data_IF_684133951965
#
_entry.id   IF_684133951965
#
_cell.length_a   1.000
_cell.length_b   1.000
_cell.length_c   1.000
_cell.angle_alpha   90.00
_cell.angle_beta   90.00
_cell.angle_gamma   90.00
#
_symmetry.space_group_name_H-M   'P 1'
#
loop_
_entity.id
_entity.type
_entity.pdbx_description
1 polymer ?
#
# COMPACT_ATOMS: atom_id res chain seq x y z
N UNK A 1 69.40 -8.74 27.84
CA UNK A 1 70.28 -8.32 26.21
C UNK A 1 68.90 -8.61 25.55
N UNK A 2 68.62 -7.36 25.20
CA UNK A 2 67.43 -7.90 23.85
C UNK A 2 67.90 -7.78 22.68
N UNK A 3 67.78 -9.60 21.49
CA UNK A 3 67.56 -8.95 19.89
C UNK A 3 66.47 -9.58 19.93
N UNK A 4 64.99 -9.11 19.81
CA UNK A 4 64.62 -9.84 18.86
C UNK A 4 64.74 -8.32 17.94
N UNK A 5 64.93 -8.61 16.94
CA UNK A 5 64.80 -7.62 15.42
C UNK A 5 63.48 -7.77 14.99
N UNK A 6 63.07 -5.94 14.57
CA UNK A 6 62.39 -5.60 14.25
C UNK A 6 62.39 -6.50 12.83
N UNK A 7 60.96 -7.68 12.32
CA UNK A 7 60.54 -7.91 11.19
C UNK A 7 58.77 -7.46 11.20
N UNK A 8 58.97 -6.07 10.81
CA UNK A 8 57.25 -6.05 10.07
C UNK A 8 57.50 -4.50 9.57
N UNK A 9 57.62 -3.96 8.79
CA UNK A 9 57.51 -2.80 8.44
C UNK A 9 58.30 -2.50 6.74
N UNK A 10 58.31 -3.53 5.53
CA UNK A 10 58.15 -3.44 4.21
C UNK A 10 57.36 -3.44 3.75
N UNK A 11 55.68 -3.44 3.67
CA UNK A 11 54.86 -3.65 2.76
C UNK A 11 53.16 -2.72 3.58
N UNK A 12 53.74 -1.81 4.15
CA UNK A 12 52.33 -1.31 4.60
C UNK A 12 52.23 -0.18 3.17
N UNK A 13 50.90 -0.53 2.64
CA UNK A 13 50.40 0.42 1.20
C UNK A 13 49.80 1.47 1.81
N UNK A 14 49.96 1.68 2.99
CA UNK A 14 49.75 3.72 3.52
C UNK A 14 50.88 4.22 3.78
N UNK A 15 52.39 4.01 3.33
CA UNK A 15 53.59 4.82 3.64
C UNK A 15 54.44 4.05 2.32
N UNK A 16 54.09 2.83 1.95
CA UNK A 16 54.62 2.27 0.45
C UNK A 16 54.03 2.19 -0.58
N UNK A 17 53.83 3.09 -1.63
CA UNK A 17 52.97 3.09 -2.64
C UNK A 17 53.64 4.13 -3.83
N UNK A 18 53.18 3.63 -4.79
CA UNK A 18 53.70 4.78 -6.34
C UNK A 18 52.93 5.83 -6.21
N UNK A 19 52.55 7.26 -6.58
CA UNK A 19 51.88 8.14 -6.72
C UNK A 19 51.37 8.16 -7.86
N UNK A 20 49.75 7.68 -8.54
CA UNK A 20 49.48 7.52 -9.68
C UNK A 20 49.11 9.86 -9.97
N UNK A 21 49.19 10.16 -10.45
CA UNK A 21 48.72 11.58 -10.89
C UNK A 21 48.50 11.92 -12.58
N UNK A 22 47.22 11.10 -12.92
CA UNK A 22 47.07 11.21 -13.97
C UNK A 22 45.53 11.55 -14.39
N UNK A 23 45.08 12.73 -14.86
CA UNK A 23 43.41 13.58 -14.51
C UNK A 23 42.71 12.66 -15.10
N UNK A 24 43.28 12.41 -16.61
CA UNK A 24 42.87 11.40 -17.48
C UNK A 24 41.88 10.20 -17.31
N UNK A 25 42.14 9.55 -16.22
CA UNK A 25 42.10 8.76 -15.42
C UNK A 25 40.09 8.64 -14.58
N UNK A 26 39.84 10.51 -14.67
CA UNK A 26 38.46 10.36 -14.07
C UNK A 26 37.85 10.22 -14.62
N UNK A 27 36.30 9.50 -14.45
CA UNK A 27 34.65 8.94 -14.74
C UNK A 27 34.25 10.09 -16.46
N UNK A 28 34.64 10.98 -15.76
CA UNK A 28 34.53 12.42 -16.75
C UNK A 28 35.12 12.26 -17.98
N UNK A 29 35.88 11.53 -17.72
CA UNK A 29 37.15 11.41 -19.04
C UNK A 29 36.83 10.68 -20.36
N UNK A 30 35.90 11.26 -21.56
CA UNK A 30 35.03 10.36 -22.80
C UNK A 30 36.17 10.73 -23.86
N UNK A 31 38.08 11.27 -23.45
CA UNK A 31 38.70 11.42 -24.54
C UNK A 31 38.93 9.74 -24.97
N UNK A 32 38.95 9.56 -26.87
CA UNK A 32 39.10 8.35 -27.59
C UNK A 32 40.05 8.42 -27.97
N UNK A 33 41.05 9.82 -28.35
CA UNK A 33 42.30 10.29 -28.89
C UNK A 33 43.18 10.01 -28.31
N UNK A 34 43.29 9.64 -26.85
CA UNK A 34 44.07 9.53 -25.88
C UNK A 34 43.98 8.85 -24.75
N UNK A 35 44.25 7.72 -24.87
CA UNK A 35 44.43 6.30 -24.25
C UNK A 35 45.56 6.46 -23.34
N UNK A 36 44.99 5.61 -22.18
CA UNK A 36 46.45 4.76 -21.29
C UNK A 36 45.87 3.72 -21.17
N UNK A 37 47.23 2.88 -20.88
CA UNK A 37 47.67 1.72 -21.10
C UNK A 37 48.24 1.55 -19.83
N UNK A 38 48.02 0.44 -18.77
CA UNK A 38 47.83 0.38 -17.31
C UNK A 38 48.94 -1.43 -17.32
N UNK A 39 49.07 -1.87 -18.61
CA UNK A 39 50.02 -2.64 -18.98
C UNK A 39 51.56 -2.68 -18.71
N UNK A 40 51.75 -1.05 -18.79
CA UNK A 40 53.27 -0.93 -18.16
C UNK A 40 53.42 -0.38 -16.27
N UNK A 41 52.25 -0.81 -15.68
CA UNK A 41 52.63 -0.28 -14.44
C UNK A 41 53.41 -1.72 -14.11
N UNK A 42 53.94 -1.84 -12.90
CA UNK A 42 54.89 -2.55 -12.27
C UNK A 42 53.79 -3.08 -11.03
N UNK A 43 53.86 -4.18 -10.71
CA UNK A 43 53.41 -4.63 -9.97
C UNK A 43 54.18 -4.17 -8.41
N UNK A 44 52.97 -3.10 -7.29
CA UNK A 44 53.01 -2.27 -6.53
C UNK A 44 51.65 -1.66 -5.78
N UNK A 45 51.65 -0.96 -4.83
CA UNK A 45 50.73 -0.30 -4.34
C UNK A 45 50.93 1.08 -5.03
N UNK A 46 49.49 2.00 -5.45
CA UNK A 46 49.29 2.80 -5.88
C UNK A 46 48.48 3.72 -5.20
N UNK A 47 48.58 4.80 -5.34
CA UNK A 47 47.80 6.02 -4.60
C UNK A 47 47.65 6.98 -5.64
N UNK A 48 46.03 7.25 -5.71
CA UNK A 48 45.47 8.28 -6.92
C UNK A 48 45.81 9.78 -6.31
N UNK A 49 45.88 10.99 -7.15
CA UNK A 49 46.03 12.19 -6.47
C UNK A 49 45.66 13.06 -6.95
N UNK A 50 45.54 12.67 -8.39
CA UNK A 50 44.82 13.69 -9.41
C UNK A 50 43.13 14.35 -8.85
N UNK A 51 43.35 15.21 -10.10
CA UNK A 51 41.49 15.54 -10.38
C UNK A 51 40.55 14.36 -10.67
N UNK A 52 40.83 14.10 -10.94
CA UNK A 52 40.35 12.52 -11.36
C UNK A 52 39.19 12.09 -9.99
N UNK A 53 39.89 12.16 -8.72
CA UNK A 53 39.60 11.72 -7.10
C UNK A 53 40.12 10.56 -6.95
N UNK A 54 40.14 10.21 -5.64
CA UNK A 54 41.33 9.33 -4.86
C UNK A 54 40.68 7.88 -5.48
N UNK A 55 39.51 7.45 -5.31
CA UNK A 55 38.84 6.29 -5.37
C UNK A 55 38.63 5.48 -6.90
N UNK A 56 39.23 4.55 -6.90
CA UNK A 56 38.76 3.34 -7.66
C UNK A 56 37.06 3.03 -7.88
N UNK A 57 36.18 3.45 -9.12
CA UNK A 57 35.05 2.71 -9.50
C UNK A 57 34.48 1.62 -9.20
N UNK A 58 33.37 1.37 -8.26
CA UNK A 58 32.69 0.37 -7.78
C UNK A 58 31.59 -0.80 -9.20
N UNK A 59 31.38 0.39 -10.03
CA UNK A 59 30.42 0.07 -10.88
C UNK A 59 31.14 0.34 -12.39
N UNK A 60 30.73 -0.32 -13.48
CA UNK A 60 30.97 -0.32 -14.56
C UNK A 60 30.82 1.03 -15.66
N UNK A 61 31.62 2.23 -15.70
CA UNK A 61 31.49 3.00 -16.05
C UNK A 61 30.64 3.10 -17.32
N UNK A 62 29.30 4.09 -17.31
CA UNK A 62 28.82 3.43 -18.69
C UNK A 62 29.38 4.14 -19.87
N UNK A 63 28.74 3.56 -21.10
CA UNK A 63 29.85 3.52 -21.99
C UNK A 63 30.89 3.19 -22.72
N UNK A 64 31.48 2.79 -21.79
CA UNK A 64 32.50 1.62 -22.03
C UNK A 64 33.80 2.46 -22.37
N UNK A 65 33.76 3.63 -22.93
CA UNK A 65 35.30 4.33 -23.27
C UNK A 65 34.96 5.54 -22.03
N UNK A 66 35.19 5.47 -20.19
CA UNK A 66 35.80 6.02 -19.96
C UNK A 66 37.17 6.23 -19.01
N UNK A 67 37.32 6.91 -18.17
CA UNK A 67 38.99 7.19 -17.55
C UNK A 67 39.75 6.32 -18.67
N UNK A 68 39.55 7.03 -19.64
CA UNK A 68 40.83 7.31 -20.71
C UNK A 68 41.20 6.27 -21.06
N UNK A 69 40.26 5.00 -21.37
CA UNK A 69 40.37 3.94 -21.70
C UNK A 69 39.74 2.99 -22.45
N UNK A 70 39.83 2.01 -23.30
CA UNK A 70 38.81 1.22 -23.78
C UNK A 70 37.99 0.53 -22.83
N UNK A 71 39.12 -0.36 -22.07
CA UNK A 71 38.34 -1.29 -20.87
C UNK A 71 38.63 -1.14 -19.53
N UNK A 72 37.70 -0.06 -19.09
CA UNK A 72 38.05 0.29 -17.65
C UNK A 72 37.74 -0.99 -16.85
N UNK A 73 38.59 -1.20 -15.70
CA UNK A 73 38.61 -1.68 -14.74
C UNK A 73 37.63 -0.73 -13.44
N UNK A 74 37.05 -1.53 -12.85
CA UNK A 74 36.69 -0.79 -11.78
C UNK A 74 36.50 -2.16 -10.12
N UNK A 75 36.35 -1.75 -9.10
CA UNK A 75 36.24 -2.61 -8.03
C UNK A 75 35.33 -3.54 -7.81
N UNK A 76 35.51 -4.48 -8.35
CA UNK A 76 33.90 -5.66 -8.43
C UNK A 76 33.94 -6.26 -7.22
N UNK A 77 34.45 -5.90 -5.92
CA UNK A 77 34.86 -7.30 -5.04
C UNK A 77 33.38 -6.81 -4.07
N UNK A 78 33.06 -5.67 -4.22
CA UNK A 78 32.05 -5.68 -2.81
C UNK A 78 30.77 -6.16 -3.30
N UNK A 79 30.48 -6.95 -2.35
CA UNK A 79 29.16 -7.67 -2.10
C UNK A 79 27.97 -7.07 -2.18
N UNK A 80 28.25 -5.60 -1.42
CA UNK A 80 27.00 -4.75 -1.91
C UNK A 80 26.41 -4.15 -3.47
N UNK A 81 27.24 -4.46 -3.64
CA UNK A 81 26.55 -3.96 -5.58
C UNK A 81 25.33 -5.68 -5.68
N UNK A 82 24.94 -5.00 -6.86
CA UNK A 82 23.50 -5.86 -6.94
C UNK A 82 23.82 -6.56 -7.77
N UNK A 83 25.54 -6.93 -8.49
CA UNK A 83 25.76 -8.21 -8.98
C UNK A 83 26.45 -9.34 -8.53
N UNK A 84 27.02 -8.64 -7.17
CA UNK A 84 27.62 -9.83 -6.51
C UNK A 84 26.63 -10.28 -5.12
N UNK A 85 25.38 -10.34 -5.43
CA UNK A 85 24.16 -11.21 -4.43
C UNK A 85 22.97 -11.40 -4.88
N UNK A 86 22.58 -12.17 -4.51
CA UNK A 86 20.99 -12.91 -5.00
C UNK A 86 20.20 -12.03 -4.11
N UNK A 87 18.55 -11.88 -4.73
CA UNK A 87 17.77 -11.15 -4.04
C UNK A 87 16.60 -12.38 -3.37
N UNK A 88 15.94 -12.16 -2.54
CA UNK A 88 14.92 -12.77 -2.11
C UNK A 88 13.95 -12.38 -1.69
N UNK A 89 13.21 -12.25 -2.50
CA UNK A 89 11.40 -11.51 -2.13
C UNK A 89 10.68 -12.40 -1.87
N UNK A 90 10.62 -13.24 -0.77
CA UNK A 90 9.28 -14.10 0.17
C UNK A 90 9.26 -13.45 0.93
N UNK A 91 7.89 -13.08 0.88
CA UNK A 91 6.93 -12.18 2.54
C UNK A 91 6.81 -13.81 3.13
N UNK A 92 6.47 -14.72 2.33
CA UNK A 92 6.28 -15.86 3.16
C UNK A 92 7.44 -15.97 4.24
N UNK A 93 8.64 -15.65 4.80
CA UNK A 93 9.40 -16.09 5.21
C UNK A 93 10.01 -15.32 6.35
N UNK A 94 8.41 -13.88 6.75
CA UNK A 94 7.94 -13.70 7.55
C UNK A 94 8.00 -14.26 9.08
N UNK A 95 8.35 -13.58 10.23
CA UNK A 95 8.02 -14.72 11.42
C UNK A 95 6.87 -14.88 12.12
N UNK A 96 5.89 -13.59 11.17
CA UNK A 96 4.46 -13.47 11.64
C UNK A 96 3.24 -14.95 10.17
N UNK A 97 3.70 -15.34 9.41
CA UNK A 97 3.57 -16.19 8.44
C UNK A 97 4.26 -17.78 9.00
N UNK A 98 2.76 -18.36 8.96
CA UNK A 98 2.72 -19.97 9.70
C UNK A 98 3.00 -20.67 8.67
N UNK A 99 2.94 -21.95 8.87
CA UNK A 99 3.37 -22.87 7.49
C UNK A 99 1.46 -23.63 7.34
N UNK A 100 1.52 -22.64 6.28
CA UNK A 100 0.05 -22.80 5.13
C UNK A 100 0.14 -22.79 3.97
N UNK A 101 -0.13 -24.04 3.08
CA UNK A 101 0.25 -24.26 1.56
C UNK A 101 1.89 -25.19 1.74
N UNK A 102 2.59 -25.09 0.63
CA UNK A 102 3.80 -25.53 0.53
C UNK A 102 4.73 -24.73 1.85
N UNK A 103 5.92 -25.63 1.58
CA UNK A 103 6.78 -25.28 2.64
C UNK A 103 8.16 -24.61 2.26
N UNK A 104 8.23 -23.72 2.17
CA UNK A 104 9.80 -23.16 1.72
C UNK A 104 11.10 -23.55 2.55
N UNK A 105 11.65 -23.88 1.80
CA UNK A 105 13.09 -24.89 1.77
C UNK A 105 14.12 -25.03 1.05
N UNK A 106 15.00 -24.25 1.99
CA UNK A 106 16.20 -23.87 1.37
C UNK A 106 17.40 -25.48 1.53
N UNK A 107 17.13 -26.09 1.53
CA UNK A 107 18.02 -27.23 1.21
C UNK A 107 18.60 -27.03 0.03
N UNK A 108 17.98 -26.66 -0.73
CA UNK A 108 18.59 -26.19 -2.46
C UNK A 108 19.37 -24.78 -2.76
N UNK A 109 19.20 -24.03 -1.67
CA UNK A 109 20.14 -22.45 -1.55
C UNK A 109 21.53 -22.77 -1.80
N UNK A 110 21.84 -22.04 -2.70
CA UNK A 110 23.50 -22.23 -3.00
C UNK A 110 23.96 -21.04 -1.72
N UNK A 111 25.28 -21.72 -1.43
CA UNK A 111 26.00 -21.08 -0.69
C UNK A 111 26.38 -19.31 -1.46
N UNK A 112 26.07 -18.67 -1.35
CA UNK A 112 26.50 -17.11 -1.48
C UNK A 112 25.77 -15.94 -0.75
N UNK A 113 25.99 -14.96 -1.06
CA UNK A 113 25.28 -13.52 -0.52
C UNK A 113 23.72 -13.47 -1.22
N UNK A 114 23.36 -13.19 -0.22
CA UNK A 114 21.37 -12.87 -0.40
C UNK A 114 21.14 -11.46 0.53
N UNK A 115 20.52 -11.17 -0.44
CA UNK A 115 19.51 -9.91 0.27
C UNK A 115 17.82 -10.16 0.23
N UNK A 116 17.07 -10.33 0.97
CA UNK A 116 16.44 -10.19 1.63
C UNK A 116 15.38 -8.73 1.02
N UNK A 117 14.30 -8.63 0.14
CA UNK A 117 14.14 -7.18 -0.48
C UNK A 117 12.35 -7.49 -0.45
N UNK A 118 11.58 -8.50 0.64
CA UNK A 118 10.39 -8.30 0.84
C UNK A 118 10.02 -7.25 1.33
N UNK A 119 9.10 -6.67 0.87
CA UNK A 119 8.24 -5.69 1.67
C UNK A 119 7.62 -5.72 3.62
N UNK A 120 7.50 -7.31 3.66
CA UNK A 120 7.34 -8.32 4.97
C UNK A 120 8.53 -7.88 5.84
N UNK A 121 9.25 -7.18 5.29
CA UNK A 121 10.73 -7.35 6.18
C UNK A 121 12.13 -7.40 6.06
N UNK A 122 12.97 -7.23 5.81
CA UNK A 122 14.21 -7.83 5.42
C UNK A 122 15.71 -8.16 6.28
N UNK A 123 15.37 -7.70 7.70
CA UNK A 123 15.94 -8.36 8.40
C UNK A 123 15.79 -9.55 8.81
N UNK A 124 16.30 -10.67 9.33
CA UNK A 124 16.66 -11.93 9.91
C UNK A 124 16.62 -11.94 11.22
N UNK A 125 15.43 -12.42 11.97
CA UNK A 125 15.36 -12.24 13.38
C UNK A 125 16.10 -12.16 14.48
N UNK A 126 16.71 -11.31 15.53
CA UNK A 126 18.01 -11.89 16.06
C UNK A 126 17.76 -12.48 17.54
N UNK A 127 16.29 -13.35 17.78
CA UNK A 127 16.10 -13.69 18.95
C UNK A 127 15.12 -15.01 18.44
N UNK A 128 15.04 -16.05 19.05
CA UNK A 128 14.57 -17.34 19.20
C UNK A 128 13.34 -16.86 19.09
N UNK A 129 12.65 -18.30 18.01
CA UNK A 129 11.51 -18.13 17.26
C UNK A 129 10.70 -19.03 18.18
N UNK A 130 10.18 -19.23 19.22
CA UNK A 130 9.84 -20.29 20.24
C UNK A 130 8.60 -20.98 19.26
N UNK A 131 8.46 -22.12 19.87
CA UNK A 131 7.00 -23.10 18.99
C UNK A 131 7.41 -23.21 17.43
N UNK A 132 8.08 -23.00 17.06
CA UNK A 132 8.43 -23.55 15.39
C UNK A 132 7.38 -22.87 14.36
N UNK A 133 7.15 -23.70 13.46
CA UNK A 133 6.12 -23.40 12.23
C UNK A 133 5.95 -21.57 11.86
N UNK A 134 7.64 -20.74 11.74
CA UNK A 134 6.83 -19.64 11.38
C UNK A 134 7.81 -19.22 10.19
N UNK A 135 7.96 -18.46 9.50
CA UNK A 135 8.76 -18.39 8.35
C UNK A 135 8.59 -18.72 7.02
N UNK A 136 6.95 -19.65 6.67
CA UNK A 136 6.70 -20.66 5.83
C UNK A 136 7.27 -21.98 5.90
N UNK A 137 8.04 -22.22 7.30
CA UNK A 137 8.45 -23.48 7.54
C UNK A 137 8.15 -24.19 8.47
N UNK A 138 8.39 -25.31 9.21
CA UNK A 138 8.79 -26.16 10.45
C UNK A 138 9.46 -25.91 11.45
N UNK A 139 10.64 -25.93 10.74
CA UNK A 139 12.30 -24.94 11.81
C UNK A 139 12.72 -23.45 11.03
N UNK A 140 11.76 -22.84 11.96
CA UNK A 140 12.33 -21.49 11.49
C UNK A 140 13.77 -21.39 11.67
N UNK A 141 14.87 -20.70 10.77
CA UNK A 141 16.01 -20.52 10.73
C UNK A 141 16.13 -18.58 11.47
N UNK A 142 16.66 -18.31 12.61
CA UNK A 142 16.79 -17.03 13.31
C UNK A 142 18.82 -16.85 13.47
N UNK A 143 19.19 -15.68 14.15
CA UNK A 143 20.45 -15.42 13.54
C UNK A 143 20.72 -14.91 15.32
N UNK A 144 21.92 -15.50 16.17
CA UNK A 144 22.55 -15.38 17.38
C UNK A 144 23.21 -13.74 16.88
N UNK A 145 22.85 -13.28 18.15
CA UNK A 145 23.66 -11.89 18.36
C UNK A 145 23.03 -11.08 17.35
N UNK A 146 24.30 -9.57 17.19
CA UNK A 146 23.46 -7.97 16.95
C UNK A 146 24.16 -8.14 15.01
N UNK A 147 23.29 -6.94 14.84
CA UNK A 147 23.62 -6.64 13.48
C UNK A 147 24.68 -6.30 13.47
N UNK A 148 26.17 -6.02 12.51
CA UNK A 148 27.22 -5.34 12.05
C UNK A 148 26.83 -3.97 12.32
N UNK A 149 28.13 -3.22 12.26
CA UNK A 149 28.18 -1.74 12.48
C UNK A 149 28.25 -1.77 10.99
N UNK A 150 28.16 0.13 10.34
CA UNK A 150 28.13 -0.01 8.82
C UNK A 150 29.60 0.02 8.38
N UNK A 151 29.37 -0.61 6.60
CA UNK A 151 30.26 -1.24 6.18
C UNK A 151 30.83 -2.61 7.15
N UNK A 152 30.80 -3.05 8.02
CA UNK A 152 31.24 -4.18 8.80
C UNK A 152 30.92 -5.61 8.33
N UNK A 153 31.80 -6.58 8.13
CA UNK A 153 31.42 -8.32 8.04
C UNK A 153 31.34 -8.69 9.29
N UNK A 154 30.29 -9.66 10.01
CA UNK A 154 30.79 -10.30 10.97
C UNK A 154 30.29 -11.73 10.52
N UNK A 155 31.06 -12.93 11.30
CA UNK A 155 30.99 -13.88 10.86
C UNK A 155 29.21 -14.14 12.14
N UNK A 156 28.32 -14.62 12.14
CA UNK A 156 27.38 -15.10 12.95
C UNK A 156 26.73 -16.51 13.01
N UNK A 157 26.12 -16.76 13.84
CA UNK A 157 25.49 -18.43 14.20
C UNK A 157 23.62 -18.04 13.86
N UNK A 158 23.42 -18.88 12.48
CA UNK A 158 21.85 -18.97 12.80
C UNK A 158 21.96 -19.96 13.00
N UNK A 159 20.30 -20.08 14.07
CA UNK A 159 19.88 -21.20 14.40
C UNK A 159 18.54 -21.65 14.00
N UNK A 160 18.64 -22.87 14.17
CA UNK A 160 17.27 -23.73 13.70
C UNK A 160 16.00 -23.58 15.14
N UNK A 161 15.04 -23.42 14.97
CA UNK A 161 14.10 -23.28 15.84
C UNK A 161 13.40 -24.28 15.79
N UNK A 162 12.63 -25.08 16.81
CA UNK A 162 11.34 -25.91 17.02
C UNK A 162 10.21 -25.88 17.66
N UNK A 163 9.60 -26.39 18.14
CA UNK A 163 8.30 -26.70 18.97
C UNK A 163 9.72 -26.37 20.37
N UNK A 164 10.28 -27.45 20.62
CA UNK A 164 10.79 -27.49 21.88
C UNK A 164 12.77 -26.83 22.81
N UNK A 165 12.70 -25.74 21.28
CA UNK A 165 13.90 -25.71 21.32
C UNK A 165 14.32 -24.87 20.49
N UNK A 166 15.03 -23.88 20.32
CA UNK A 166 15.81 -22.90 19.34
C UNK A 166 17.03 -22.98 19.03
N UNK A 167 17.71 -24.13 19.28
CA UNK A 167 19.16 -24.14 18.65
C UNK A 167 19.91 -25.57 19.12
N UNK A 168 18.93 -26.18 18.41
CA UNK A 168 19.49 -27.65 18.40
C UNK A 168 20.22 -28.25 16.93
N UNK A 169 20.22 -27.21 15.56
CA UNK A 169 20.93 -27.09 14.59
C UNK A 169 21.50 -25.51 14.54
N UNK A 170 22.62 -25.32 14.11
CA UNK A 170 23.19 -24.10 13.37
C UNK A 170 24.13 -24.38 12.38
N UNK A 171 23.73 -22.78 11.56
CA UNK A 171 24.92 -23.15 10.36
C UNK A 171 25.64 -21.65 10.88
N UNK A 172 26.55 -21.65 10.01
CA UNK A 172 27.80 -20.28 10.37
C UNK A 172 27.27 -19.44 9.11
N UNK A 173 26.98 -17.95 9.12
CA UNK A 173 26.48 -17.27 8.41
C UNK A 173 27.37 -15.91 8.42
N UNK A 174 27.32 -15.36 7.50
CA UNK A 174 28.01 -13.87 7.52
C UNK A 174 27.04 -12.68 7.45
N UNK A 175 26.95 -11.78 8.45
CA UNK A 175 26.40 -10.49 7.19
C UNK A 175 27.43 -9.27 6.96
N UNK A 176 26.83 -8.76 6.31
CA UNK A 176 27.77 -7.37 6.20
C UNK A 176 26.63 -5.92 5.99
N UNK A 177 26.62 -5.26 6.74
CA UNK A 177 25.94 -3.77 6.47
C UNK A 177 26.56 -2.94 5.26
N UNK A 178 25.29 -3.01 4.53
CA UNK A 178 25.86 -1.74 3.00
C UNK A 178 25.23 -0.48 3.46
N UNK A 179 25.02 -0.61 4.64
CA UNK A 179 24.45 0.93 5.06
C UNK A 179 23.08 1.00 5.19
N UNK A 180 22.47 0.83 3.96
CA UNK A 180 20.91 0.87 3.47
C UNK A 180 20.09 -0.23 3.77
N UNK A 181 21.38 -1.47 3.86
CA UNK A 181 20.56 -3.08 3.82
C UNK A 181 21.60 -3.73 4.40
N UNK A 182 21.05 -5.17 4.82
CA UNK A 182 22.10 -5.99 5.45
C UNK A 182 22.13 -7.02 3.91
N UNK A 183 22.74 -7.61 4.16
CA UNK A 183 23.44 -8.96 3.17
C UNK A 183 23.69 -9.64 3.90
N UNK A 184 23.84 -11.07 3.31
CA UNK A 184 23.96 -12.64 4.26
C UNK A 184 23.99 -13.85 3.18
N UNK A 185 25.43 -14.07 3.78
CA UNK A 185 26.53 -15.26 3.33
C UNK A 185 25.75 -16.69 4.13
N UNK A 186 24.78 -17.11 2.93
CA UNK A 186 23.81 -18.05 3.61
C UNK A 186 24.63 -19.55 2.72
N UNK A 187 24.12 -20.44 3.73
CA UNK A 187 24.51 -21.63 3.44
C UNK A 187 23.45 -22.52 3.20
N UNK A 188 23.40 -24.08 2.44
CA UNK A 188 21.94 -24.54 2.06
C UNK A 188 21.76 -25.65 3.33
N UNK A 189 20.41 -25.24 3.72
CA UNK A 189 19.95 -26.09 4.89
C UNK A 189 20.00 -27.54 5.21
N UNK A 190 20.35 -28.45 6.41
CA UNK A 190 20.39 -29.57 5.99
C UNK A 190 19.16 -30.78 5.64
N UNK A 191 17.96 -29.55 5.71
CA UNK A 191 16.68 -30.35 5.18
C UNK A 191 15.69 -29.27 4.91
N UNK A 192 14.54 -30.03 4.08
CA UNK A 192 13.27 -28.87 3.30
C UNK A 192 12.53 -28.54 4.26
N UNK A 193 12.56 -29.15 5.54
CA UNK A 193 11.61 -28.40 6.79
C UNK A 193 12.12 -27.22 7.49
N UNK A 194 13.51 -26.90 6.84
CA UNK A 194 14.08 -25.35 7.70
C UNK A 194 14.06 -24.39 6.62
N UNK A 195 14.05 -23.23 6.84
CA UNK A 195 13.91 -21.55 6.27
C UNK A 195 14.97 -20.78 6.65
N UNK A 196 15.52 -19.85 6.52
CA UNK A 196 16.23 -18.51 6.73
C UNK A 196 14.84 -17.61 7.04
N UNK A 197 14.66 -17.24 8.13
CA UNK A 197 13.23 -15.93 8.22
C UNK A 197 13.98 -14.75 7.58
N UNK A 198 13.10 -14.31 7.51
CA UNK A 198 13.41 -12.57 6.73
C UNK A 198 12.03 -12.04 7.64
N UNK A 199 12.13 -10.54 8.02
CA UNK A 199 10.44 -9.83 8.27
C UNK A 199 10.07 -10.38 9.50
N UNK A 200 9.11 -9.19 9.64
CA UNK A 200 8.11 -9.65 10.29
C UNK A 200 6.59 -8.97 10.22
N UNK A 201 6.42 -8.90 9.17
CA UNK A 201 5.11 -8.45 8.69
C UNK A 201 4.58 -9.38 7.35
N UNK A 202 3.23 -9.11 7.55
CA UNK A 202 2.60 -9.80 6.62
C UNK A 202 1.57 -9.16 5.52
N UNK A 203 1.33 -9.52 4.11
CA UNK A 203 0.46 -9.19 3.27
C UNK A 203 -1.17 -8.76 3.98
N UNK A 204 -1.67 -7.88 3.86
CA UNK A 204 -2.82 -7.22 3.67
C UNK A 204 -3.57 -8.38 4.09
N UNK A 205 -4.65 -8.65 4.84
CA UNK A 205 -5.78 -9.53 4.54
C UNK A 205 -6.87 -9.13 3.16
N UNK A 206 -7.17 -10.25 2.59
CA UNK A 206 -8.62 -9.73 1.89
C UNK A 206 -9.36 -8.95 2.38
N UNK A 207 -9.67 -7.82 1.48
CA UNK A 207 -10.34 -6.75 1.51
C UNK A 207 -9.60 -5.29 2.02
N UNK A 208 -8.74 -4.95 2.80
CA UNK A 208 -7.55 -4.64 3.15
C UNK A 208 -6.40 -3.88 2.85
N UNK A 209 -6.36 -2.81 3.03
CA UNK A 209 -4.64 -2.34 2.05
C UNK A 209 -4.07 -1.38 2.78
N UNK A 210 -3.04 -1.16 2.96
CA UNK A 210 -2.08 0.02 3.81
C UNK A 210 -1.01 0.40 2.57
N UNK A 211 -0.33 1.39 2.89
CA UNK A 211 0.50 1.86 1.84
C UNK A 211 1.41 1.68 1.57
N UNK A 212 2.27 -0.31 2.19
CA UNK A 212 3.04 -0.74 1.63
C UNK A 212 2.39 -2.42 1.29
N UNK A 213 1.16 -2.39 1.55
CA UNK A 213 0.05 -3.58 1.04
C UNK A 213 0.49 -4.64 2.38
N UNK A 214 1.28 -4.08 3.04
CA UNK A 214 1.47 -5.35 4.60
C UNK A 214 1.32 -4.50 5.85
N UNK A 215 1.38 -5.67 6.77
CA UNK A 215 0.55 -5.03 8.10
C UNK A 215 2.22 -4.53 8.88
N UNK A 216 1.95 -3.72 9.73
CA UNK A 216 0.70 -2.93 10.34
C UNK A 216 0.22 -1.75 9.49
N UNK A 217 -0.97 -1.73 10.01
CA UNK A 217 -1.80 -0.20 9.05
C UNK A 217 -2.37 -0.92 8.46
N UNK A 218 -2.85 -1.95 7.58
CA UNK A 218 -4.13 -2.02 6.96
C UNK A 218 -5.21 -2.01 7.60
N UNK A 219 -6.09 -1.36 6.59
CA UNK A 219 -7.77 -1.05 7.04
C UNK A 219 -8.42 -1.62 5.69
N UNK A 220 -9.69 -1.48 6.00
CA UNK A 220 -10.68 -1.72 5.02
C UNK A 220 -10.74 -0.94 3.79
N UNK A 221 -10.27 -1.55 2.26
CA UNK A 221 -9.77 -0.96 1.07
C UNK A 221 -11.27 -0.35 0.79
N UNK A 222 -11.85 0.52 0.29
CA UNK A 222 -13.63 0.96 -0.15
C UNK A 222 -13.24 0.16 -1.38
N UNK A 223 -12.29 0.52 -2.12
CA UNK A 223 -12.51 -0.21 -3.62
C UNK A 223 -12.27 -1.70 -3.44
N UNK A 224 -12.28 -2.17 -2.43
CA UNK A 224 -12.03 -3.59 -2.73
C UNK A 224 -13.70 -4.15 -3.24
N UNK A 225 -13.89 -5.27 -4.25
CA UNK A 225 -14.95 -5.82 -4.41
C UNK A 225 -15.91 -6.06 -3.45
N UNK A 226 -15.09 -6.77 -2.12
CA UNK A 226 -15.99 -7.35 -1.23
C UNK A 226 -16.47 -6.65 -0.09
N UNK A 227 -15.80 -5.06 -0.40
CA UNK A 227 -16.15 -3.78 1.22
C UNK A 227 -17.61 -3.30 0.45
N UNK A 228 -17.71 -3.13 -0.93
CA UNK A 228 -19.12 -2.10 -1.37
C UNK A 228 -19.85 -2.90 -2.26
N UNK A 229 -21.42 -2.61 -1.59
CA UNK A 229 -22.56 -3.70 -2.79
C UNK A 229 -22.57 -2.59 -4.05
N UNK A 230 -23.21 -3.40 -4.40
CA UNK A 230 -23.43 -3.01 -6.12
C UNK A 230 -24.92 -2.19 -6.39
N UNK A 231 -25.22 -0.91 -6.39
CA UNK A 231 -26.33 -0.51 -6.73
C UNK A 231 -26.69 -0.36 -8.58
N UNK A 232 -27.47 -1.30 -8.79
CA UNK A 232 -27.59 -1.60 -10.11
C UNK A 232 -28.87 -0.49 -10.56
N UNK A 233 -28.52 0.22 -11.18
CA UNK A 233 -29.38 0.93 -11.93
C UNK A 233 -29.08 1.51 -13.29
N UNK A 234 -28.63 0.36 -14.34
CA UNK A 234 -28.75 0.42 -15.93
C UNK A 234 -29.21 1.64 -16.45
N UNK A 235 -30.23 2.20 -16.24
CA UNK A 235 -30.80 3.50 -16.94
C UNK A 235 -30.88 4.43 -15.76
N UNK A 236 -31.82 4.16 -15.16
CA UNK A 236 -32.88 4.83 -13.91
C UNK A 236 -32.23 5.75 -12.58
N UNK A 237 -30.67 5.33 -12.54
CA UNK A 237 -30.42 5.96 -11.30
C UNK A 237 -29.52 7.50 -12.19
N UNK A 238 -29.12 7.31 -13.35
CA UNK A 238 -28.73 8.21 -14.17
C UNK A 238 -29.48 10.16 -13.97
N UNK A 239 -28.42 11.12 -14.54
CA UNK A 239 -28.75 12.49 -14.55
C UNK A 239 -30.10 12.69 -15.23
N UNK A 240 -29.85 11.75 -16.38
CA UNK A 240 -30.68 12.35 -17.79
C UNK A 240 -32.12 11.50 -17.01
N UNK A 241 -32.60 10.84 -16.07
CA UNK A 241 -33.45 10.15 -15.90
C UNK A 241 -34.39 10.67 -15.40
N UNK A 242 -35.87 10.67 -16.32
CA UNK A 242 -37.06 11.09 -15.07
C UNK A 242 -38.08 10.13 -14.97
N UNK A 243 -38.44 10.19 -13.66
CA UNK A 243 -39.42 9.13 -13.48
C UNK A 243 -41.00 9.44 -14.49
N UNK A 244 -41.51 8.27 -14.79
CA UNK A 244 -42.72 8.27 -15.40
C UNK A 244 -43.55 7.56 -14.45
N UNK A 245 -44.51 8.10 -15.06
CA UNK A 245 -45.91 7.48 -14.00
C UNK A 245 -46.35 6.55 -13.82
N UNK A 246 -45.66 5.14 -14.31
CA UNK A 246 -45.88 4.23 -13.76
C UNK A 246 -44.45 3.61 -13.13
N UNK A 247 -43.87 4.35 -12.88
CA UNK A 247 -42.17 4.24 -12.64
C UNK A 247 -42.03 4.04 -10.78
N UNK A 248 -41.35 3.00 -9.95
CA UNK A 248 -41.77 2.95 -8.42
C UNK A 248 -40.14 3.41 -8.47
N UNK A 249 -39.94 4.69 -7.89
CA UNK A 249 -38.87 5.69 -7.51
C UNK A 249 -37.95 4.14 -6.26
N UNK A 250 -36.71 4.77 -6.55
CA UNK A 250 -35.83 4.20 -5.93
C UNK A 250 -36.04 4.86 -4.51
N UNK A 251 -35.77 3.97 -3.54
CA UNK A 251 -35.37 4.71 -1.63
C UNK A 251 -34.69 4.10 -1.16
N UNK A 252 -33.24 5.15 -1.49
CA UNK A 252 -31.79 4.96 -1.32
C UNK A 252 -31.97 5.21 0.79
N UNK A 253 -33.13 5.54 1.09
CA UNK A 253 -33.26 5.39 2.76
C UNK A 253 -32.92 4.12 3.00
N UNK A 254 -33.48 2.65 2.23
CA UNK A 254 -33.40 2.08 3.16
C UNK A 254 -32.36 1.29 3.10
N UNK A 255 -31.06 1.44 2.57
CA UNK A 255 -30.27 1.11 2.36
C UNK A 255 -29.26 0.93 3.87
N UNK A 256 -28.95 -0.15 4.17
CA UNK A 256 -28.19 -0.21 5.28
C UNK A 256 -26.96 0.63 5.19
N UNK A 257 -26.15 0.85 6.13
CA UNK A 257 -25.26 1.51 6.44
C UNK A 257 -24.00 0.69 5.95
N UNK A 258 -23.10 1.24 5.00
CA UNK A 258 -22.15 0.40 3.87
C UNK A 258 -21.51 1.27 3.28
N UNK A 259 -20.66 0.69 2.27
CA UNK A 259 -20.06 1.17 0.87
C UNK A 259 -20.91 0.94 0.07
N UNK A 260 -20.88 1.65 -1.02
CA UNK A 260 -21.75 1.05 -2.30
C UNK A 260 -21.00 2.13 -3.39
N UNK A 261 -20.72 0.98 -4.43
CA UNK A 261 -20.63 1.52 -5.49
C UNK A 261 -21.83 1.67 -6.51
N UNK A 262 -22.06 2.49 -7.52
CA UNK A 262 -23.19 2.47 -8.59
C UNK A 262 -22.59 2.12 -9.98
N UNK A 263 -23.27 1.05 -10.85
CA UNK A 263 -23.32 0.55 -11.87
C UNK A 263 -24.09 0.89 -12.88
N UNK A 264 -24.13 1.65 -13.22
CA UNK A 264 -24.99 2.23 -13.99
C UNK A 264 -24.24 2.37 -15.75
N UNK A 265 -25.10 2.06 -16.67
CA UNK A 265 -24.81 1.88 -18.30
C UNK A 265 -24.86 3.59 -18.26
N UNK A 266 -24.83 4.64 -17.49
CA UNK A 266 -25.08 6.23 -18.64
C UNK A 266 -24.35 6.97 -17.66
N UNK A 267 -23.46 6.56 -16.51
CA UNK A 267 -22.96 7.03 -15.43
C UNK A 267 -22.65 6.67 -13.88
N UNK A 268 -21.39 6.77 -13.29
CA UNK A 268 -21.18 5.51 -11.87
C UNK A 268 -20.73 7.03 -10.63
N UNK A 269 -21.35 8.07 -10.82
CA UNK A 269 -20.73 9.27 -9.76
C UNK A 269 -21.99 9.58 -9.64
N UNK A 270 -22.21 10.70 -8.52
CA UNK A 270 -23.09 10.61 -7.59
C UNK A 270 -22.93 12.52 -8.67
N UNK A 271 -23.53 12.90 -8.73
CA UNK A 271 -23.95 14.50 -9.42
C UNK A 271 -23.55 15.65 -8.55
N UNK A 272 -22.97 16.00 -8.90
CA UNK A 272 -22.02 17.42 -8.22
C UNK A 272 -23.07 18.83 -7.92
N UNK A 273 -24.54 19.01 -8.84
CA UNK A 273 -25.34 19.72 -9.04
C UNK A 273 -26.48 19.49 -8.43
N UNK A 274 -27.86 20.70 -8.07
CA UNK A 274 -28.77 20.17 -7.60
C UNK A 274 -29.60 19.61 -8.93
N UNK A 275 -30.52 18.72 -8.55
CA UNK A 275 -31.60 18.32 -10.05
C UNK A 275 -33.05 17.93 -10.01
N UNK A 276 -33.48 18.59 -10.44
CA UNK A 276 -35.07 18.96 -10.54
C UNK A 276 -35.59 17.11 -9.57
N UNK A 277 -37.07 17.33 -9.19
CA UNK A 277 -38.10 16.79 -8.71
C UNK A 277 -38.27 15.41 -9.66
N UNK A 278 -38.38 14.52 -9.26
CA UNK A 278 -38.75 13.06 -10.21
C UNK A 278 -36.86 13.26 -11.04
N UNK A 279 -36.10 13.48 -11.35
CA UNK A 279 -34.57 13.48 -11.32
C UNK A 279 -33.83 11.97 -10.72
N UNK A 280 -32.93 11.09 -11.92
CA UNK A 280 -31.86 10.12 -10.86
C UNK A 280 -33.13 8.67 -10.91
N UNK A 281 -34.58 8.83 -11.09
CA UNK A 281 -35.47 7.43 -10.48
C UNK A 281 -35.47 7.98 -9.32
N UNK A 282 -35.84 8.55 -8.75
CA UNK A 282 -36.12 9.14 -7.43
C UNK A 282 -37.11 10.04 -7.15
N UNK A 283 -37.85 10.00 -6.62
CA UNK A 283 -38.46 11.84 -5.86
C UNK A 283 -38.36 12.40 -5.87
N UNK A 284 -36.96 12.65 -4.51
CA UNK A 284 -36.45 13.90 -4.31
C UNK A 284 -34.53 13.47 -4.29
N UNK A 285 -34.10 13.69 -5.62
CA UNK A 285 -32.90 13.37 -6.02
C UNK A 285 -32.04 13.89 -4.79
N UNK A 286 -31.01 13.07 -4.45
CA UNK A 286 -29.59 13.89 -3.86
C UNK A 286 -28.66 14.00 -4.73
N UNK A 287 -27.76 14.84 -4.19
CA UNK A 287 -26.80 15.10 -5.29
C UNK A 287 -25.28 15.82 -4.06
N UNK A 288 -24.22 16.31 -4.48
CA UNK A 288 -23.42 16.28 -3.84
C UNK A 288 -23.15 17.71 -3.70
N UNK A 289 -22.33 18.51 -2.63
CA UNK A 289 -21.96 19.63 -2.54
C UNK A 289 -20.59 19.68 -3.51
N UNK A 290 -20.02 20.85 -4.46
CA UNK A 290 -18.28 20.45 -4.68
C UNK A 290 -17.91 19.32 -5.83
N UNK A 291 -16.44 19.48 -5.94
CA UNK A 291 -16.44 18.30 -6.96
C UNK A 291 -16.08 17.37 -6.21
N UNK A 292 -16.00 16.37 -7.17
CA UNK A 292 -16.02 14.98 -6.57
C UNK A 292 -14.58 15.17 -6.64
N UNK A 293 -13.89 13.75 -5.51
CA UNK A 293 -12.62 13.59 -5.41
C UNK A 293 -11.95 13.02 -6.39
N UNK A 294 -10.62 13.57 -6.38
CA UNK A 294 -9.31 13.45 -6.72
C UNK A 294 -8.52 12.16 -6.71
N UNK A 295 -7.58 11.35 -7.34
CA UNK A 295 -7.20 10.08 -7.32
C UNK A 295 -6.46 10.07 -5.95
N UNK A 296 -5.57 11.65 -5.81
CA UNK A 296 -4.92 11.49 -5.01
C UNK A 296 -5.24 11.61 -3.42
N UNK A 297 -6.82 11.97 -3.49
CA UNK A 297 -7.04 12.18 -2.46
C UNK A 297 -7.64 10.84 -1.78
N UNK A 298 -7.32 10.75 -0.39
CA UNK A 298 -7.65 9.23 0.28
C UNK A 298 -9.55 9.32 0.70
N UNK A 299 -9.52 8.49 1.04
CA UNK A 299 -11.20 9.04 1.77
C UNK A 299 -11.59 10.03 1.86
N UNK A 300 -12.10 10.87 1.34
CA UNK A 300 -12.92 11.95 1.95
C UNK A 300 -14.05 12.39 2.23
N UNK A 301 -14.64 13.40 3.11
CA UNK A 301 -16.46 13.47 3.72
C UNK A 301 -16.57 14.59 2.54
N UNK A 302 -18.27 14.20 2.09
CA UNK A 302 -18.80 15.28 1.54
C UNK A 302 -20.17 15.66 1.93
N UNK A 303 -20.50 17.12 1.59
CA UNK A 303 -21.80 17.07 1.77
C UNK A 303 -22.77 17.02 0.84
N UNK A 304 -23.96 16.36 0.91
CA UNK A 304 -24.79 15.74 0.63
C UNK A 304 -26.28 16.66 0.29
N UNK A 305 -27.25 16.99 -0.49
CA UNK A 305 -28.68 17.85 -0.34
C UNK A 305 -29.66 16.78 -1.13
N UNK A 306 -30.49 17.24 -0.10
CA UNK A 306 -31.69 16.26 -0.64
C UNK A 306 -32.38 17.26 -1.95
N UNK A 307 -32.85 17.53 -3.16
CA UNK A 307 -33.30 18.66 -3.77
C UNK A 307 -34.98 18.56 -3.49
N UNK A 308 -35.45 20.20 -3.46
CA UNK A 308 -36.95 20.35 -3.26
C UNK A 308 -37.59 21.02 -4.40
N UNK A 309 -38.95 21.09 -4.36
CA UNK A 309 -39.34 21.56 -6.00
C UNK A 309 -38.99 22.54 -6.46
N UNK A 310 -38.30 23.48 -5.55
CA UNK A 310 -37.46 25.03 -6.48
C UNK A 310 -36.33 24.91 -6.28
N UNK A 311 -35.66 23.70 -6.41
CA UNK A 311 -34.08 23.44 -6.72
C UNK A 311 -33.11 23.76 -5.61
N UNK A 312 -34.12 23.87 -4.20
CA UNK A 312 -33.25 24.59 -3.27
C UNK A 312 -32.77 23.44 -1.99
N UNK A 313 -31.85 22.82 -1.62
CA UNK A 313 -31.28 22.07 -0.76
C UNK A 313 -32.74 22.03 0.46
N UNK A 314 -33.08 21.01 0.99
CA UNK A 314 -34.09 20.20 1.83
C UNK A 314 -32.89 19.80 3.16
N UNK A 315 -32.75 18.86 3.09
CA UNK A 315 -32.01 17.89 4.14
C UNK A 315 -30.16 18.08 3.67
N UNK A 316 -29.70 18.20 4.67
CA UNK A 316 -28.19 17.97 4.37
C UNK A 316 -27.67 16.71 5.24
N UNK A 317 -26.85 15.98 5.08
CA UNK A 317 -26.09 14.86 5.97
C UNK A 317 -24.97 14.52 5.09
N UNK A 318 -23.65 14.19 5.43
CA UNK A 318 -22.50 13.87 4.56
C UNK A 318 -22.38 12.45 4.75
N UNK A 319 -21.27 12.43 3.64
CA UNK A 319 -21.02 10.46 2.84
C UNK A 319 -19.57 10.65 3.16
N UNK A 320 -18.89 9.44 3.09
CA UNK A 320 -17.75 9.41 2.62
C UNK A 320 -17.48 9.23 1.81
N UNK A 321 -16.38 9.13 -0.01
CA UNK A 321 -16.24 8.96 -0.93
C UNK A 321 -14.73 8.53 -1.03
N UNK A 322 -14.06 7.32 -1.89
CA UNK A 322 -13.43 6.90 -1.93
C UNK A 322 -13.16 7.15 -3.83
N UNK A 323 -12.13 7.99 -4.42
CA UNK A 323 -11.83 7.43 -6.35
C UNK A 323 -11.31 6.27 -5.97
N UNK A 324 -11.33 5.21 -6.93
CA UNK A 324 -11.29 4.13 -7.37
C UNK A 324 -10.53 3.77 -8.64
N UNK A 325 -9.95 4.76 -8.97
CA UNK A 325 -9.72 5.78 -10.18
C UNK A 325 -10.93 5.25 -11.56
N UNK A 326 -11.71 4.32 -11.59
CA UNK A 326 -12.55 4.33 -12.53
C UNK A 326 -14.16 4.05 -11.90
N UNK A 327 -14.28 3.94 -10.55
CA UNK A 327 -15.55 4.18 -10.26
C UNK A 327 -15.36 5.14 -8.47
N UNK A 328 -16.19 5.61 -7.85
CA UNK A 328 -16.19 5.68 -6.97
C UNK A 328 -16.64 4.64 -5.71
N UNK A 329 -16.49 4.72 -4.60
CA UNK A 329 -17.41 4.23 -3.59
C UNK A 329 -17.81 5.14 -2.18
N UNK A 330 -19.02 5.11 -1.99
CA UNK A 330 -19.98 5.52 -1.32
C UNK A 330 -20.10 5.16 -0.29
N UNK A 331 -19.54 5.74 0.93
CA UNK A 331 -20.16 5.11 2.20
C UNK A 331 -21.18 5.89 2.81
N UNK A 332 -22.37 4.88 2.29
CA UNK A 332 -23.86 5.80 3.35
C UNK A 332 -23.25 5.35 5.59
N UNK A 333 -23.57 6.52 5.82
CA UNK A 333 -23.62 6.61 7.20
C UNK A 333 -24.95 6.08 7.73
N UNK A 334 -25.39 5.61 8.78
CA UNK A 334 -26.39 5.74 9.31
C UNK A 334 -26.71 7.08 10.44
N UNK A 335 -27.56 7.45 10.49
CA UNK A 335 -27.08 8.65 11.58
C UNK A 335 -26.74 7.32 12.77
N UNK A 336 -25.64 7.59 13.32
CA UNK A 336 -25.66 7.37 14.82
C UNK A 336 -26.11 8.51 15.43
N UNK A 337 -26.78 8.00 16.58
CA UNK A 337 -27.15 8.89 17.60
C UNK A 337 -25.73 9.10 18.50
N UNK A 338 -25.31 10.22 18.33
CA UNK A 338 -23.96 10.80 19.31
C UNK A 338 -23.25 11.91 18.56
N UNK A 339 -23.74 12.63 17.73
CA UNK A 339 -23.64 13.79 17.32
C UNK A 339 -24.03 15.14 18.16
N UNK A 340 -24.25 15.10 19.32
CA UNK A 340 -25.10 15.80 20.49
C UNK A 340 -24.42 17.26 20.18
N UNK A 341 -23.32 17.62 19.32
CA UNK A 341 -22.63 18.79 19.65
C UNK A 341 -22.42 19.39 18.15
N UNK A 342 -23.47 18.88 17.21
CA UNK A 342 -23.92 20.15 16.15
C UNK A 342 -25.17 20.81 17.15
N UNK A 343 -25.39 22.15 16.81
CA UNK A 343 -26.38 22.81 17.23
C UNK A 343 -27.60 22.37 16.29
N UNK A 344 -28.79 22.00 16.80
CA UNK A 344 -30.08 22.08 16.23
C UNK A 344 -30.44 23.19 15.05
N UNK A 345 -30.41 23.28 13.40
CA UNK A 345 -30.59 24.34 13.28
C UNK A 345 -32.19 24.96 13.74
N UNK A 346 -31.91 26.55 13.95
CA UNK A 346 -33.36 27.06 14.62
C UNK A 346 -34.50 26.39 13.60
N UNK A 347 -35.61 26.50 14.84
CA UNK A 347 -36.77 25.89 15.12
C UNK A 347 -37.38 27.35 14.49
N UNK A 348 -37.77 27.22 13.19
CA UNK A 348 -39.24 28.21 12.69
C UNK A 348 -40.76 27.47 13.02
N UNK A 349 -41.32 27.93 13.89
CA UNK A 349 -43.14 27.45 13.83
C UNK A 349 -43.62 27.25 12.51
N UNK A 350 -44.62 26.62 12.27
CA UNK A 350 -45.60 26.46 11.44
C UNK A 350 -46.68 27.93 11.58
N UNK A 351 -45.85 29.20 10.64
CA UNK A 351 -47.18 29.82 10.15
C UNK A 351 -48.19 29.58 9.73
N UNK A 352 -49.44 29.93 9.70
CA UNK A 352 -50.56 29.58 8.95
C UNK A 352 -50.50 30.42 7.87
N UNK A 353 -50.51 30.49 6.48
CA UNK A 353 -51.20 30.73 5.38
C UNK A 353 -52.62 29.81 4.98
N UNK A 354 -53.49 30.03 5.10
CA UNK A 354 -54.88 29.33 4.00
C UNK A 354 -55.23 30.58 3.41
N UNK A 355 -54.94 30.64 2.02
CA UNK A 355 -55.99 30.79 0.94
C UNK A 355 -55.98 30.01 0.03
N UNK A 356 -57.70 29.74 0.31
CA UNK A 356 -58.67 29.74 -0.66
C UNK A 356 -59.13 29.48 -1.59
N UNK A 357 -59.16 28.56 -1.89
CA UNK A 357 -60.05 28.29 -3.40
C UNK A 357 -61.45 28.06 -3.27
N UNK A 358 -62.28 29.03 -3.18
CA UNK A 358 -64.01 29.03 -3.46
C UNK A 358 -64.20 28.86 -4.51
N UNK A 359 -64.98 28.18 -5.02
CA UNK A 359 -66.33 27.63 -5.50
C UNK A 359 -66.83 26.27 -5.16
N UNK A 360 -68.17 26.25 -4.67
CA UNK A 360 -69.33 27.13 -4.91
C UNK A 360 -70.40 25.68 -4.22
N UNK A 361 -71.03 26.26 -3.07
CA UNK A 361 -72.22 25.53 -2.34
C UNK A 361 -73.29 24.58 -3.03
N UNK A 362 -73.67 23.80 -3.17
CA UNK A 362 -75.13 23.54 -2.77
C UNK A 362 -75.91 22.08 -1.94
N UNK A 363 -76.09 22.95 -0.45
CA UNK A 363 -76.97 22.77 0.28
C UNK A 363 -77.26 20.90 0.74
N UNK A 364 -77.49 20.98 2.52
CA UNK A 364 -78.04 19.71 2.58
C UNK A 364 -79.17 19.79 3.04
N UNK A 365 -79.87 18.64 2.73
CA UNK A 365 -81.90 18.47 3.36
C UNK A 365 -81.48 17.72 4.18
N UNK A 366 -82.52 18.31 4.93
CA UNK A 366 -82.87 18.25 6.56
C UNK A 366 -83.70 17.13 6.69
N UNK A 367 -83.71 16.56 7.92
CA UNK A 367 -84.89 15.34 8.26
C UNK A 367 -86.45 16.19 8.34
N UNK A 368 -86.72 15.12 7.78
CA UNK A 368 -87.95 14.92 7.68
C UNK A 368 -89.09 13.27 8.54
N UNK A 369 -89.70 13.21 9.49
CA UNK A 369 -90.71 12.13 9.94
C UNK A 369 -91.25 10.78 9.35
N UNK A 370 -91.60 10.14 9.80
CA UNK A 370 -91.96 8.63 9.60
C UNK A 370 -93.44 8.79 10.24
N UNK A 371 -94.65 8.52 9.37
CA UNK A 371 -96.21 7.47 9.40
C UNK A 371 -96.58 7.34 8.31
N UNK A 372 -97.79 6.75 8.49
CA UNK A 372 -97.57 5.05 8.42
C UNK A 372 -97.98 4.46 6.77
N UNK A 373 -98.18 3.46 6.44
CA UNK A 373 -98.95 2.33 5.72
C UNK A 373 -100.26 2.78 5.56
N UNK A 374 -101.05 3.26 4.13
CA UNK A 374 -102.12 2.46 3.50
C UNK A 374 -101.84 0.95 2.27
N UNK A 375 -102.53 -0.18 2.51
CA UNK A 375 -102.54 -1.11 1.56
C UNK A 375 -103.93 -0.25 0.36
N UNK A 376 -103.61 -0.74 -0.92
CA UNK A 376 -104.46 -1.49 -1.71
C UNK A 376 -104.17 -1.34 -3.07
N UNK A 377 -104.70 -2.04 -3.96
CA UNK A 377 -105.21 -2.27 -5.81
C UNK A 377 -103.92 -2.45 -6.13
N UNK A 378 -103.48 -3.51 -6.90
CA UNK A 378 -104.99 -4.31 -7.86
C UNK A 378 -104.95 -5.64 -7.77
#
# INVERSE_FOLDING_TARGET
MNRHENIETRDDPCTNFTTINEWRRSVANDDTAKRICDSNLKPGWYKSVSKAGPDMLTDCPVGGFRCGTNKPIWLNDDECLPVNHKTIDQWERSTKNGVSGGRICDSNLKPDWYRPISKAGNLMPTKCLNGGFKCGTSKPIWMQGSYPSDGEIVNATACASSYNGCCNISYNIQVKNCSTFYIYNLTPTFGCSQAYCFGSEIPCPNGETSETGYTPGCKIDPCNKMNYRLLNGEVKRTSNYTLQQNDIPYDDSILKEAWYRVDSASGNDIVSAPQKKNQCGTKYPVWMKGSLPLVEEKTVVRDMCTTMENGSCDRKFTIQIQNCTTYRANKKRTRIGNDKNIPPPPYSPPGQDMIKNKWGQMQTPANHTIVPLEQKGI
#
